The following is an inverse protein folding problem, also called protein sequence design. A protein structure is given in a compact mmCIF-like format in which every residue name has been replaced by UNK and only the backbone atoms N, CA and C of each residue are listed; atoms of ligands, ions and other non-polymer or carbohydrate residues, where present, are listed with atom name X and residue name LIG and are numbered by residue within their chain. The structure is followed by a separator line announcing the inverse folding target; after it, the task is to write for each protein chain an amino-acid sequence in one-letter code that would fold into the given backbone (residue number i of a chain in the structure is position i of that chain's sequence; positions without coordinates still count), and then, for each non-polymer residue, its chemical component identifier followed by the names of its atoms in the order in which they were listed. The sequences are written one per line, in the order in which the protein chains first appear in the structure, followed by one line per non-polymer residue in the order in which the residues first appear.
data_IF_289311934664
#
_entry.id   IF_289311934664
#
_cell.length_a   1.000
_cell.length_b   1.000
_cell.length_c   1.000
_cell.angle_alpha   90.00
_cell.angle_beta   90.00
_cell.angle_gamma   90.00
#
_symmetry.space_group_name_H-M   'P 1'
#
loop_
_entity.id
_entity.type
_entity.pdbx_description
1 polymer ?
#
# COMPACT_ATOMS: atom_id res chain seq x y z
N UNK A 1 -10.71 -32.21 4.81
CA UNK A 1 -10.28 -30.60 5.01
C UNK A 1 -8.36 -30.84 4.64
N UNK A 2 -8.39 -29.48 4.13
CA UNK A 2 -6.75 -30.13 4.22
C UNK A 2 -6.66 -28.38 5.12
N UNK A 3 -6.09 -28.22 5.93
CA UNK A 3 -5.74 -27.11 7.12
C UNK A 3 -4.68 -26.37 6.40
N UNK A 4 -4.73 -24.83 6.26
CA UNK A 4 -3.44 -24.68 5.46
C UNK A 4 -2.35 -24.69 6.32
N UNK A 5 -1.29 -25.03 5.98
CA UNK A 5 0.17 -25.22 6.60
C UNK A 5 0.35 -23.42 7.10
N UNK A 6 0.45 -23.09 8.06
CA UNK A 6 1.17 -21.70 8.24
C UNK A 6 2.83 -21.65 7.89
N UNK A 7 3.27 -20.61 7.45
CA UNK A 7 5.14 -20.51 6.94
C UNK A 7 5.65 -21.02 8.26
N UNK A 8 6.80 -22.01 7.57
CA UNK A 8 7.57 -22.88 8.43
C UNK A 8 9.10 -22.63 7.62
N UNK A 9 10.35 -22.97 8.57
CA UNK A 9 11.70 -22.79 8.67
C UNK A 9 12.05 -24.38 7.71
N UNK A 10 13.30 -23.97 6.92
CA UNK A 10 13.62 -25.35 6.43
C UNK A 10 15.03 -25.56 7.25
N UNK A 11 15.39 -26.58 7.55
CA UNK A 11 16.17 -26.81 8.53
C UNK A 11 17.02 -27.58 7.76
N UNK A 12 18.70 -28.06 7.59
CA UNK A 12 19.55 -29.09 6.96
C UNK A 12 20.54 -29.63 8.36
N UNK A 13 20.69 -30.47 8.35
CA UNK A 13 21.45 -31.06 9.55
C UNK A 13 21.25 -32.38 9.89
N UNK A 14 22.06 -33.28 10.52
CA UNK A 14 21.94 -34.02 10.86
C UNK A 14 21.25 -34.23 12.58
N UNK A 15 20.64 -35.14 12.57
CA UNK A 15 19.33 -34.90 13.58
C UNK A 15 20.40 -35.73 15.30
N UNK A 16 21.32 -34.85 15.95
CA UNK A 16 21.90 -35.16 16.89
C UNK A 16 21.23 -34.68 18.52
N UNK A 17 21.87 -35.24 19.71
CA UNK A 17 21.20 -34.91 20.90
C UNK A 17 21.78 -33.22 21.22
N UNK A 18 22.90 -32.73 20.80
CA UNK A 18 22.83 -31.66 21.22
C UNK A 18 24.24 -31.38 19.84
N UNK A 19 23.71 -30.13 19.26
CA UNK A 19 24.82 -29.70 18.03
C UNK A 19 23.91 -28.14 17.33
N UNK A 20 24.56 -27.79 16.56
CA UNK A 20 23.58 -26.80 15.73
C UNK A 20 23.18 -27.28 14.31
N UNK A 21 22.26 -26.93 14.13
CA UNK A 21 21.87 -26.88 12.43
C UNK A 21 21.55 -26.11 11.69
N UNK A 22 21.93 -25.62 10.40
CA UNK A 22 21.41 -24.44 9.76
C UNK A 22 20.14 -24.30 9.11
N UNK A 23 19.58 -23.23 9.34
CA UNK A 23 18.25 -22.67 8.61
C UNK A 23 18.51 -22.32 7.32
N UNK A 24 18.37 -22.99 6.47
CA UNK A 24 18.91 -22.88 4.75
C UNK A 24 17.34 -22.00 3.81
N UNK A 25 16.21 -21.77 4.95
CA UNK A 25 14.89 -21.33 4.08
C UNK A 25 13.89 -21.58 4.78
N UNK A 26 12.56 -21.59 4.10
CA UNK A 26 11.20 -21.83 4.77
C UNK A 26 10.58 -21.78 3.32
N UNK A 27 8.99 -20.77 4.00
CA UNK A 27 8.25 -20.84 3.44
C UNK A 27 7.42 -19.54 3.72
N UNK A 28 6.56 -19.40 2.39
CA UNK A 28 6.20 -17.65 2.53
C UNK A 28 6.98 -17.04 3.03
N UNK A 29 6.83 -15.61 4.20
CA UNK A 29 7.51 -14.70 4.44
C UNK A 29 9.45 -15.13 5.44
N UNK A 30 9.63 -16.67 5.23
CA UNK A 30 11.05 -17.33 5.58
C UNK A 30 11.21 -17.74 4.58
N UNK A 31 10.90 -17.58 3.08
CA UNK A 31 11.28 -18.33 2.03
C UNK A 31 13.24 -18.27 1.90
N UNK A 32 13.84 -16.92 2.23
CA UNK A 32 15.23 -16.12 2.25
C UNK A 32 15.74 -16.42 3.56
N UNK A 33 14.97 -17.28 4.80
CA UNK A 33 15.60 -16.87 5.94
C UNK A 33 16.92 -17.99 5.88
N UNK A 34 17.89 -17.21 6.65
CA UNK A 34 19.36 -18.12 6.55
C UNK A 34 19.81 -17.95 8.16
N UNK A 35 20.42 -18.90 8.63
CA UNK A 35 20.76 -18.76 9.98
C UNK A 35 20.98 -20.35 10.96
N UNK A 36 20.80 -20.02 12.12
CA UNK A 36 21.38 -21.04 12.84
C UNK A 36 20.28 -21.34 14.10
N UNK A 37 19.92 -23.06 13.99
CA UNK A 37 19.33 -23.68 15.43
C UNK A 37 20.38 -24.42 16.13
N UNK A 38 20.47 -23.83 17.21
CA UNK A 38 21.50 -24.51 18.48
C UNK A 38 20.33 -25.12 19.38
N UNK A 39 20.87 -26.41 19.13
CA UNK A 39 19.82 -27.48 20.36
C UNK A 39 20.90 -27.75 21.32
N UNK A 40 19.98 -27.74 22.47
CA UNK A 40 20.92 -27.83 24.04
C UNK A 40 20.26 -28.95 24.97
N UNK A 41 20.24 -29.97 25.21
CA UNK A 41 19.08 -31.05 26.33
C UNK A 41 19.92 -30.41 27.81
N UNK A 42 18.56 -30.13 27.88
CA UNK A 42 18.82 -29.54 29.61
C UNK A 42 18.57 -30.42 30.76
N UNK A 43 17.63 -31.51 30.32
CA UNK A 43 17.21 -32.95 31.43
C UNK A 43 16.90 -33.86 30.31
N UNK A 44 17.62 -35.14 31.09
CA UNK A 44 17.63 -36.55 30.44
C UNK A 44 16.59 -37.28 31.68
N UNK A 45 15.12 -37.57 31.94
CA UNK A 45 14.40 -38.33 32.36
C UNK A 45 14.68 -39.48 32.20
N UNK A 46 14.06 -40.18 33.08
CA UNK A 46 14.65 -41.83 32.80
C UNK A 46 13.85 -42.47 31.52
N UNK A 47 13.83 -43.98 31.39
CA UNK A 47 14.18 -44.06 29.88
C UNK A 47 12.46 -43.97 29.38
N UNK A 48 11.35 -43.71 30.56
CA UNK A 48 9.72 -43.48 30.33
C UNK A 48 9.62 -41.73 30.25
N UNK A 49 10.91 -41.02 31.10
CA UNK A 49 10.07 -39.73 31.06
C UNK A 49 10.86 -38.60 30.26
N UNK A 50 11.08 -39.04 29.00
CA UNK A 50 11.80 -37.98 27.78
C UNK A 50 12.73 -37.07 28.05
N UNK A 51 12.70 -36.27 27.07
CA UNK A 51 13.69 -35.48 27.08
C UNK A 51 13.12 -33.74 27.23
N UNK A 52 14.14 -32.80 28.08
CA UNK A 52 13.86 -31.83 28.05
C UNK A 52 14.82 -31.11 27.08
N UNK A 53 14.50 -30.07 25.90
CA UNK A 53 15.34 -29.55 25.03
C UNK A 53 15.36 -28.31 24.78
N UNK A 54 15.97 -27.37 24.77
CA UNK A 54 16.19 -26.20 24.66
C UNK A 54 16.66 -26.36 22.73
N UNK A 55 15.96 -25.18 22.57
CA UNK A 55 16.25 -24.89 20.78
C UNK A 55 16.60 -23.09 20.79
N UNK A 56 17.63 -22.70 20.55
CA UNK A 56 18.11 -20.87 20.22
C UNK A 56 18.13 -21.04 18.71
N UNK A 57 16.89 -20.61 18.05
CA UNK A 57 17.11 -19.91 16.78
C UNK A 57 17.39 -18.71 16.56
N UNK A 58 18.59 -18.19 16.09
CA UNK A 58 19.33 -17.37 15.44
C UNK A 58 18.97 -17.61 14.00
N UNK A 59 18.00 -16.75 13.15
CA UNK A 59 17.55 -16.16 11.54
C UNK A 59 18.01 -14.69 11.12
N UNK A 60 18.48 -14.46 10.34
CA UNK A 60 18.43 -13.56 9.21
C UNK A 60 17.27 -13.95 8.21
N UNK A 61 16.01 -13.03 8.01
CA UNK A 61 15.73 -13.37 6.91
C UNK A 61 15.43 -11.87 6.25
N UNK A 62 16.50 -11.98 5.43
CA UNK A 62 16.50 -10.84 3.89
C UNK A 62 14.79 -11.15 3.62
N UNK A 63 14.07 -9.12 3.89
CA UNK A 63 13.15 -9.32 3.26
C UNK A 63 13.79 -8.66 1.61
N UNK A 64 14.08 -9.45 0.61
CA UNK A 64 14.58 -8.87 -0.51
C UNK A 64 13.33 -8.17 -1.25
N UNK A 65 13.27 -6.91 -1.42
CA UNK A 65 12.72 -5.83 -1.92
C UNK A 65 12.61 -6.58 -3.22
N UNK A 66 10.76 -7.09 -3.13
CA UNK A 66 10.37 -7.28 -4.66
C UNK A 66 10.84 -6.96 -5.90
N UNK A 67 10.41 -7.00 -6.85
CA UNK A 67 10.76 -6.40 -8.06
C UNK A 67 10.04 -4.90 -8.51
N UNK A 68 11.25 -3.98 -8.28
CA UNK A 68 10.71 -2.26 -8.24
C UNK A 68 10.03 -2.27 -9.87
N UNK A 69 8.84 -2.43 -9.80
CA UNK A 69 7.85 -1.97 -11.03
C UNK A 69 8.31 -0.48 -10.98
N UNK A 70 8.04 -0.20 -12.68
CA UNK A 70 8.28 1.45 -12.96
C UNK A 70 7.10 1.59 -12.35
N UNK A 71 6.61 2.78 -11.85
CA UNK A 71 5.81 3.85 -11.40
C UNK A 71 5.27 4.71 -12.68
N UNK A 72 4.21 4.95 -13.23
CA UNK A 72 4.07 5.51 -14.33
C UNK A 72 3.06 6.81 -13.67
N UNK A 73 3.30 8.12 -14.47
CA UNK A 73 2.65 9.28 -13.61
C UNK A 73 1.47 9.44 -15.12
N UNK A 74 0.11 9.49 -15.03
CA UNK A 74 -1.12 9.83 -15.82
C UNK A 74 -1.88 11.78 -15.38
N UNK A 75 -1.76 12.05 -16.11
CA UNK A 75 -2.09 13.65 -16.05
C UNK A 75 -1.04 14.20 -16.00
N UNK A 76 -1.61 15.71 -15.17
CA UNK A 76 -2.63 16.06 -14.01
C UNK A 76 -4.52 16.34 -15.58
N UNK A 77 -5.50 15.97 -14.50
CA UNK A 77 -6.40 16.07 -15.40
C UNK A 77 -7.11 17.81 -14.91
N UNK A 78 -7.44 18.93 -15.19
CA UNK A 78 -7.80 20.04 -14.43
C UNK A 78 -7.06 21.42 -15.19
N UNK A 79 -7.21 22.44 -14.04
CA UNK A 79 -6.48 23.75 -13.79
C UNK A 79 -4.85 23.69 -14.05
N UNK A 80 -4.66 25.18 -14.14
CA UNK A 80 -2.97 24.95 -14.44
C UNK A 80 -2.88 25.86 -13.36
N UNK A 81 -4.08 26.32 -12.64
CA UNK A 81 -3.96 27.10 -11.26
C UNK A 81 -3.02 26.77 -10.19
N UNK A 82 -2.84 26.88 -9.09
CA UNK A 82 -1.87 26.81 -8.27
C UNK A 82 -0.68 26.24 -7.80
N UNK A 83 0.19 25.53 -6.80
CA UNK A 83 1.12 24.86 -6.80
C UNK A 83 1.18 23.58 -7.18
N UNK A 84 2.25 23.10 -7.72
CA UNK A 84 2.40 21.50 -7.88
C UNK A 84 2.32 20.99 -6.40
N UNK A 85 2.36 19.51 -6.24
CA UNK A 85 2.45 19.28 -4.88
C UNK A 85 1.90 17.70 -5.49
N UNK A 86 3.26 16.86 -4.32
CA UNK A 86 4.04 15.71 -4.82
C UNK A 86 5.10 15.24 -4.14
N UNK A 87 4.69 13.80 -4.30
CA UNK A 87 5.54 12.84 -2.94
C UNK A 87 7.00 12.79 -3.51
N UNK A 88 7.76 12.68 -2.68
CA UNK A 88 9.11 12.16 -2.67
C UNK A 88 9.30 10.76 -2.61
N UNK A 89 9.06 10.06 -2.41
CA UNK A 89 9.09 8.52 -2.28
C UNK A 89 8.13 7.87 -2.88
N UNK A 90 8.96 6.95 -4.15
CA UNK A 90 7.96 6.09 -4.80
C UNK A 90 7.17 5.41 -3.67
N UNK A 91 5.79 5.28 -4.67
CA UNK A 91 5.01 4.95 -4.14
C UNK A 91 4.83 3.22 -4.49
N UNK A 92 4.46 2.12 -3.27
CA UNK A 92 4.30 1.06 -3.86
C UNK A 92 3.28 0.36 -3.80
N UNK A 93 2.45 0.59 -2.92
CA UNK A 93 0.50 0.44 -2.64
C UNK A 93 0.14 1.77 -1.65
N UNK A 94 -1.12 1.82 -2.13
CA UNK A 94 -2.09 2.71 -1.30
C UNK A 94 -3.04 2.24 -0.52
N UNK A 95 -2.79 2.71 1.05
CA UNK A 95 -3.36 2.47 2.11
C UNK A 95 -4.88 2.90 2.45
N UNK A 96 -4.80 4.69 2.39
CA UNK A 96 -5.88 5.67 2.69
C UNK A 96 -5.93 6.69 1.77
N UNK A 97 -7.38 6.73 1.37
CA UNK A 97 -7.95 8.32 0.72
C UNK A 97 -8.53 9.30 1.66
N UNK A 98 -8.72 10.49 1.66
CA UNK A 98 -9.37 11.28 2.14
C UNK A 98 -9.70 12.06 1.59
N UNK A 99 -10.75 12.31 1.29
CA UNK A 99 -11.12 13.61 0.45
C UNK A 99 -12.21 14.83 1.06
N UNK A 100 -11.58 16.15 1.15
CA UNK A 100 -12.88 16.80 1.84
C UNK A 100 -13.23 17.57 0.38
N UNK A 101 -14.70 18.39 0.39
CA UNK A 101 -15.42 18.44 -0.73
C UNK A 101 -16.78 18.87 -0.27
N UNK A 102 -16.89 20.21 -0.77
CA UNK A 102 -18.36 20.93 -0.97
C UNK A 102 -19.37 20.46 -2.31
N UNK A 103 -19.44 22.13 -3.01
CA UNK A 103 -19.47 21.99 -4.46
C UNK A 103 -18.63 20.89 -4.89
N UNK A 104 -17.16 21.54 -4.91
CA UNK A 104 -16.21 21.38 -5.74
C UNK A 104 -15.41 20.61 -4.60
N UNK A 105 -14.14 19.87 -5.10
CA UNK A 105 -12.92 19.42 -4.53
C UNK A 105 -11.87 20.50 -3.24
N UNK A 106 -12.23 20.87 -1.85
CA UNK A 106 -11.15 21.47 -1.42
C UNK A 106 -9.82 20.82 -1.29
N UNK A 107 -9.75 19.35 -0.90
CA UNK A 107 -8.09 19.03 -0.66
C UNK A 107 -8.75 17.23 -0.65
N UNK A 108 -7.42 16.90 -0.85
CA UNK A 108 -6.73 15.21 -0.83
C UNK A 108 -5.89 15.05 -0.11
N UNK A 109 -5.74 14.15 0.96
CA UNK A 109 -4.49 13.28 1.51
C UNK A 109 -4.83 11.51 1.06
N UNK A 110 -3.70 11.23 1.57
CA UNK A 110 -3.73 9.49 1.19
C UNK A 110 -2.51 9.27 1.96
N UNK A 111 -2.51 7.57 2.42
CA UNK A 111 -1.27 7.20 2.77
C UNK A 111 -0.92 6.00 1.88
N UNK A 112 0.15 5.73 2.12
CA UNK A 112 0.47 4.72 1.45
C UNK A 112 1.97 4.27 1.81
N UNK A 113 2.15 2.83 1.40
CA UNK A 113 3.94 1.98 1.79
C UNK A 113 4.39 2.33 0.26
N UNK A 114 6.28 2.91 1.04
CA UNK A 114 6.75 3.34 -0.16
C UNK A 114 7.85 1.82 -0.41
N UNK A 115 8.41 1.91 -1.37
CA UNK A 115 9.68 0.67 -2.04
C UNK A 115 10.52 0.05 -0.77
N UNK A 116 10.75 0.64 0.64
CA UNK A 116 10.92 -0.35 1.38
C UNK A 116 9.79 -0.71 2.65
N UNK A 117 8.68 -0.30 2.50
CA UNK A 117 7.95 -1.01 3.25
C UNK A 117 7.70 -0.18 3.84
N UNK A 118 7.96 1.42 3.89
CA UNK A 118 7.38 2.23 5.26
C UNK A 118 6.52 3.31 4.86
N UNK A 119 5.74 3.16 5.75
CA UNK A 119 4.16 4.24 5.90
C UNK A 119 4.21 5.41 5.89
N UNK A 120 3.87 5.99 4.94
CA UNK A 120 3.78 7.64 4.02
C UNK A 120 3.14 8.23 4.02
N UNK A 121 2.83 9.32 4.44
CA UNK A 121 1.55 10.37 4.49
C UNK A 121 2.09 11.73 3.57
N UNK A 122 0.74 12.01 3.02
CA UNK A 122 0.71 13.16 1.71
C UNK A 122 -0.55 13.78 1.82
N UNK A 123 -0.44 14.90 1.94
CA UNK A 123 -1.58 16.06 1.86
C UNK A 123 -1.30 16.43 3.51
N UNK A 124 -2.43 16.96 3.81
CA UNK A 124 -4.00 17.72 2.85
C UNK A 124 -3.77 18.47 2.06
N UNK A 125 -3.23 18.34 0.32
CA UNK A 125 -3.36 19.23 -0.84
C UNK A 125 -4.46 19.82 -0.97
N UNK A 126 -4.82 20.99 -1.04
CA UNK A 126 -5.94 21.93 -1.43
C UNK A 126 -5.87 23.28 -0.39
N UNK A 127 -7.23 23.63 -0.53
CA UNK A 127 -7.65 24.64 0.78
C UNK A 127 -7.80 23.28 2.42
N UNK A 128 -8.55 24.51 3.14
CA UNK A 128 -9.20 23.93 4.55
C UNK A 128 -10.44 23.63 4.86
N UNK A 129 -11.04 23.75 3.24
CA UNK A 129 -12.90 23.87 3.29
C UNK A 129 -13.50 22.20 2.81
N UNK A 130 -14.18 22.41 2.75
CA UNK A 130 -15.06 21.34 1.94
C UNK A 130 -16.11 20.40 3.42
N UNK A 131 -16.80 19.58 3.21
CA UNK A 131 -16.77 19.08 3.95
C UNK A 131 -16.33 17.36 3.70
N UNK A 132 -16.50 16.90 5.03
CA UNK A 132 -15.73 15.64 5.22
C UNK A 132 -15.08 15.39 6.88
N UNK A 133 -14.40 14.55 7.26
CA UNK A 133 -13.44 13.63 6.45
C UNK A 133 -14.38 12.62 5.48
N UNK A 134 -14.27 12.01 4.21
CA UNK A 134 -14.59 11.30 3.84
C UNK A 134 -13.30 10.54 3.48
N UNK A 135 -13.24 9.36 4.44
CA UNK A 135 -11.76 8.48 4.67
C UNK A 135 -12.57 7.09 3.83
N UNK A 136 -11.62 6.32 2.81
CA UNK A 136 -11.29 5.18 1.92
C UNK A 136 -10.36 4.77 3.09
N UNK A 137 -10.36 3.54 3.60
CA UNK A 137 -9.85 2.82 3.87
C UNK A 137 -9.09 1.33 3.01
N UNK A 138 -8.45 1.21 2.69
CA UNK A 138 -8.23 0.36 1.82
C UNK A 138 -7.37 -0.99 2.33
N UNK A 139 -8.14 -2.16 2.34
CA UNK A 139 -8.13 -3.66 2.89
C UNK A 139 -6.84 -4.15 1.97
N UNK A 140 -5.75 -5.17 2.59
CA UNK A 140 -4.45 -5.55 2.77
C UNK A 140 -4.33 -6.08 0.40
N UNK A 141 -5.81 -6.60 0.46
CA UNK A 141 -5.29 -6.87 -1.12
C UNK A 141 -6.61 -6.04 -1.99
N UNK A 142 -7.13 -4.96 -1.19
CA UNK A 142 -8.05 -3.77 -2.52
C UNK A 142 -7.24 -2.84 -2.81
N UNK A 143 -7.14 -2.56 -4.03
CA UNK A 143 -6.45 -1.38 -4.38
C UNK A 143 -7.28 -0.84 -5.27
N UNK A 144 -7.09 0.19 -5.78
CA UNK A 144 -7.73 1.16 -6.88
C UNK A 144 -7.46 0.82 -8.27
N UNK A 145 -8.35 0.78 -8.90
CA UNK A 145 -8.30 0.16 -10.49
C UNK A 145 -9.11 1.00 -11.15
N UNK A 146 -9.42 2.20 -11.09
CA UNK A 146 -10.89 3.39 -11.60
C UNK A 146 -10.44 4.61 -10.91
N UNK A 147 -9.70 6.11 -11.03
CA UNK A 147 -10.12 6.99 -10.97
C UNK A 147 -10.52 7.75 -11.60
N UNK A 148 -12.33 8.56 -11.50
CA UNK A 148 -13.06 9.46 -12.46
C UNK A 148 -13.38 10.50 -11.95
N UNK A 149 -14.19 11.63 -12.44
CA UNK A 149 -14.11 12.32 -12.15
C UNK A 149 -14.79 13.52 -13.31
N UNK A 150 -14.73 15.16 -12.35
CA UNK A 150 -15.24 15.73 -13.33
C UNK A 150 -14.36 17.14 -12.96
N UNK A 151 -14.09 18.23 -13.79
CA UNK A 151 -12.93 19.83 -13.83
C UNK A 151 -14.11 20.50 -14.39
N UNK A 152 -14.00 21.83 -13.95
CA UNK A 152 -14.52 23.11 -14.43
C UNK A 152 -14.10 24.04 -13.87
N UNK A 153 -14.78 25.52 -14.46
CA UNK A 153 -15.08 26.64 -13.84
C UNK A 153 -15.29 26.46 -12.64
N UNK A 154 -14.74 26.98 -11.42
CA UNK A 154 -15.42 27.38 -10.01
C UNK A 154 -15.09 28.66 -9.37
N UNK A 155 -15.88 29.81 -9.76
CA UNK A 155 -15.40 30.93 -9.53
C UNK A 155 -14.63 31.81 -11.09
N UNK A 156 -12.93 31.79 -10.58
CA UNK A 156 -12.22 32.16 -11.49
C UNK A 156 -11.33 31.34 -11.64
N UNK A 157 -11.32 30.27 -11.42
CA UNK A 157 -10.57 29.32 -11.51
C UNK A 157 -10.99 27.76 -12.05
N UNK A 158 -10.28 26.90 -13.15
CA UNK A 158 -10.26 25.65 -13.36
C UNK A 158 -9.86 24.48 -12.14
N UNK A 159 -10.38 23.93 -11.46
CA UNK A 159 -10.72 23.13 -10.31
C UNK A 159 -11.64 21.94 -10.70
N UNK A 160 -11.17 20.74 -9.82
CA UNK A 160 -11.83 19.47 -9.65
C UNK A 160 -13.25 19.35 -9.65
N UNK A 161 -14.31 19.61 -10.07
CA UNK A 161 -15.59 19.61 -9.32
C UNK A 161 -15.88 18.22 -8.91
N UNK A 162 -15.50 16.85 -9.25
CA UNK A 162 -16.37 16.02 -8.69
C UNK A 162 -14.88 14.63 -8.52
N UNK A 163 -15.00 13.99 -7.79
CA UNK A 163 -14.04 12.30 -7.48
C UNK A 163 -15.10 11.41 -7.05
N UNK A 164 -14.51 10.26 -7.75
CA UNK A 164 -15.28 8.99 -7.61
C UNK A 164 -13.80 8.13 -7.72
N UNK A 165 -13.87 6.80 -6.48
CA UNK A 165 -12.59 5.45 -6.95
C UNK A 165 -13.48 4.78 -7.15
N UNK A 166 -13.17 3.49 -7.87
CA UNK A 166 -13.36 2.48 -8.31
C UNK A 166 -12.18 1.02 -7.84
N UNK A 167 -12.83 0.00 -6.70
CA UNK A 167 -11.28 -1.12 -6.43
C UNK A 167 -11.38 -2.30 -7.22
N UNK A 168 -11.06 -3.16 -6.88
CA UNK A 168 -10.58 -4.39 -7.49
C UNK A 168 -11.92 -5.60 -6.95
N UNK A 169 -12.80 -4.83 -5.41
CA UNK A 169 -13.74 -5.15 -5.51
C UNK A 169 -15.02 -4.86 -5.56
N UNK A 170 -14.82 -4.26 -6.79
CA UNK A 170 -16.49 -3.59 -7.49
C UNK A 170 -16.86 -2.20 -6.58
N UNK A 171 -15.84 -1.90 -5.69
CA UNK A 171 -16.73 -1.13 -4.58
C UNK A 171 -16.61 0.34 -5.45
N UNK A 172 -17.47 1.58 -4.73
CA UNK A 172 -17.40 2.22 -5.54
C UNK A 172 -16.82 3.39 -4.49
N UNK A 173 -16.51 4.47 -4.60
CA UNK A 173 -16.75 5.39 -3.02
C UNK A 173 -17.12 6.93 -4.01
N UNK A 174 -17.98 7.58 -2.95
CA UNK A 174 -17.89 9.19 -3.56
C UNK A 174 -18.91 8.61 -5.14
N UNK A 175 -19.29 9.51 -5.97
CA UNK A 175 -18.73 10.88 -6.21
C UNK A 175 -19.12 12.06 -4.90
N UNK A 176 -17.79 12.47 -4.88
CA UNK A 176 -17.66 13.63 -3.65
C UNK A 176 -17.35 15.27 -4.58
N UNK A 177 -18.26 15.95 -4.26
CA UNK A 177 -18.52 17.02 -5.03
C UNK A 177 -19.51 17.23 -6.17
N UNK A 178 -20.46 18.14 -6.69
CA UNK A 178 -21.67 18.21 -7.29
C UNK A 178 -21.30 17.79 -8.94
N UNK A 179 -20.19 18.11 -9.33
CA UNK A 179 -19.82 17.50 -10.92
C UNK A 179 -20.64 18.12 -11.58
N UNK A 180 -19.17 19.48 -12.27
CA UNK A 180 -19.90 19.97 -13.64
C UNK A 180 -18.21 20.25 -14.55
N UNK A 181 -18.76 20.24 -16.04
CA UNK A 181 -18.09 20.51 -16.92
C UNK A 181 -16.91 19.04 -17.57
N UNK A 182 -15.91 19.25 -17.81
CA UNK A 182 -15.09 18.12 -18.72
C UNK A 182 -15.37 17.16 -17.54
N UNK A 183 -15.34 15.48 -17.94
CA UNK A 183 -14.74 14.53 -17.57
C UNK A 183 -14.16 14.05 -17.55
N UNK A 184 -13.30 13.24 -16.50
CA UNK A 184 -12.47 12.64 -16.85
C UNK A 184 -12.13 11.34 -16.15
N UNK A 185 -11.39 10.52 -16.78
CA UNK A 185 -11.58 8.86 -16.66
C UNK A 185 -10.28 7.76 -16.37
N UNK A 186 -9.40 7.30 -15.82
CA UNK A 186 -8.76 6.91 -15.51
C UNK A 186 -8.16 5.48 -15.08
N UNK A 187 -8.87 4.50 -16.01
CA UNK A 187 -8.61 2.91 -15.84
C UNK A 187 -7.68 2.65 -16.01
N UNK A 188 -7.14 1.73 -14.89
CA UNK A 188 -5.64 0.84 -14.95
C UNK A 188 -6.23 -0.76 -16.10
N UNK A 189 -4.85 -0.91 -16.58
CA UNK A 189 -4.93 -2.42 -17.11
C UNK A 189 -5.15 -3.44 -15.68
N UNK A 190 -5.87 -4.73 -16.10
CA UNK A 190 -5.27 -5.96 -15.50
C UNK A 190 -4.58 -6.05 -15.04
N UNK A 191 -4.02 -6.22 -13.28
CA UNK A 191 -2.41 -6.56 -13.21
C UNK A 191 -2.09 -5.07 -12.97
N UNK A 192 -2.65 -3.85 -12.90
CA UNK A 192 -1.81 -2.97 -12.51
C UNK A 192 -3.17 -1.85 -11.14
N UNK A 193 -2.52 -0.92 -10.66
CA UNK A 193 -3.21 -0.18 -9.90
C UNK A 193 -2.97 0.96 -9.89
N UNK A 194 -3.66 1.73 -9.32
CA UNK A 194 -3.56 3.46 -8.57
C UNK A 194 -2.68 3.27 -7.36
N UNK A 195 -1.73 3.94 -6.94
CA UNK A 195 -1.05 3.72 -5.35
C UNK A 195 -0.72 5.21 -5.23
N UNK A 196 -1.15 6.16 -5.98
CA UNK A 196 -0.34 7.18 -5.30
C UNK A 196 -1.07 8.67 -6.39
N UNK A 197 -1.18 10.00 -5.77
CA UNK A 197 -1.78 10.66 -6.46
C UNK A 197 -0.72 11.90 -6.51
N UNK A 198 -0.72 12.84 -7.05
CA UNK A 198 -0.17 14.05 -7.64
C UNK A 198 -0.62 15.34 -7.87
N UNK A 199 -0.92 16.12 -7.61
CA UNK A 199 -1.97 17.70 -7.64
C UNK A 199 -1.23 18.80 -7.42
N UNK A 200 -2.06 20.09 -7.97
CA UNK A 200 -2.27 21.22 -7.90
C UNK A 200 -2.95 21.49 -7.03
N UNK A 201 -2.70 22.17 -6.13
CA UNK A 201 -3.97 22.52 -4.71
C UNK A 201 -3.26 24.31 -4.86
N UNK A 202 -4.45 24.70 -4.38
CA UNK A 202 -5.03 26.39 -3.75
C UNK A 202 -6.09 26.22 -3.18
N UNK A 203 -6.55 27.27 -3.25
CA UNK A 203 -7.50 27.14 -2.27
C UNK A 203 -8.82 25.94 -2.61
N UNK A 204 -8.42 25.61 -3.80
CA UNK A 204 -9.21 24.70 -4.07
C UNK A 204 -8.37 23.12 -5.28
N UNK A 205 -9.03 22.24 -5.10
CA UNK A 205 -7.54 21.64 -5.80
C UNK A 205 -8.06 21.31 -7.46
N UNK A 206 -7.06 22.12 -7.91
CA UNK A 206 -6.92 22.82 -9.34
C UNK A 206 -6.86 21.48 -10.13
N UNK A 207 -6.47 20.49 -9.92
CA UNK A 207 -6.03 19.42 -11.07
C UNK A 207 -5.41 18.07 -10.30
N UNK A 208 -5.77 17.13 -10.78
CA UNK A 208 -5.20 15.93 -9.68
C UNK A 208 -4.56 14.64 -11.13
N UNK A 209 -3.62 13.73 -10.77
CA UNK A 209 -2.58 13.00 -11.39
C UNK A 209 -2.42 12.33 -10.57
N UNK A 210 -2.33 10.84 -11.37
CA UNK A 210 -2.40 9.70 -10.16
C UNK A 210 -0.75 9.18 -11.02
N UNK A 211 -0.47 8.09 -9.77
CA UNK A 211 0.23 7.19 -9.75
C UNK A 211 0.35 5.49 -10.46
N UNK A 212 0.38 5.18 -11.14
CA UNK A 212 0.21 3.35 -11.83
C UNK A 212 0.90 2.90 -11.76
N UNK A 213 0.98 1.48 -10.86
CA UNK A 213 2.25 0.52 -10.86
C UNK A 213 1.13 -0.62 -11.00
N UNK A 214 2.66 -1.44 -11.60
CA UNK A 214 2.38 -3.36 -12.19
C UNK A 214 2.00 -3.42 -10.69
N UNK A 215 1.20 -4.76 -10.68
CA UNK A 215 1.44 -5.51 -9.52
C UNK A 215 2.06 -6.80 -9.56
#
# INVERSE_FOLDING_TARGET
MKGSVGPHLKVMGIVVETGEWAVVGGTGQFAMATGVISKRLLEQRSAAGGQIIELTIRAFCPVLKGPRYPVTKIGPFGGTGGSPMDITEAPMRLESITVYAGVVLDSIAFSYLDNNGQKRSAGRWGGPGGDGPHTIQLGKSEVVTEVSGTFGTYYDATTITSIKFVTNLNKTYGPWGVGQGASFTIPVQPGSAIVGFFVRGATYLQAIGVYVRTL
#
